data_IF_264414175234
#
_entry.id   IF_264414175234
#
_cell.length_a   1.000
_cell.length_b   1.000
_cell.length_c   1.000
_cell.angle_alpha   90.00
_cell.angle_beta   90.00
_cell.angle_gamma   90.00
#
_symmetry.space_group_name_H-M   'P 1'
#
loop_
_entity.id
_entity.type
_entity.pdbx_description
1 polymer ?
#
# COMPACT_ATOMS: atom_id res chain seq x y z
N UNK A 1 9.29 11.03 4.59
CA UNK A 1 9.83 11.86 4.97
C UNK A 1 9.14 12.21 6.86
N UNK A 2 9.65 12.23 7.85
CA UNK A 2 9.53 11.79 9.54
C UNK A 2 7.79 12.25 9.97
N UNK A 3 7.35 11.70 10.67
CA UNK A 3 6.12 12.03 11.21
C UNK A 3 6.05 11.83 12.49
N UNK A 4 5.99 12.58 13.33
CA UNK A 4 5.67 12.26 14.94
C UNK A 4 4.49 12.72 15.63
N UNK A 5 3.51 12.11 16.15
CA UNK A 5 2.15 12.13 16.24
C UNK A 5 2.35 11.71 17.72
N UNK A 6 1.21 12.24 18.90
CA UNK A 6 0.82 11.80 20.11
C UNK A 6 -0.50 12.66 19.93
N UNK A 7 -1.39 11.60 20.86
CA UNK A 7 -2.66 12.31 21.33
C UNK A 7 -3.40 13.00 20.07
N UNK A 8 -3.21 12.63 18.56
CA UNK A 8 -4.16 12.94 17.33
C UNK A 8 -3.69 14.12 16.80
N UNK A 9 -2.43 14.23 17.49
CA UNK A 9 -1.78 15.51 16.96
C UNK A 9 -0.75 15.43 16.50
N UNK A 10 -0.20 16.22 15.80
CA UNK A 10 1.17 16.49 15.12
C UNK A 10 2.39 17.35 15.89
N UNK A 11 3.21 16.44 16.42
CA UNK A 11 4.11 17.17 17.53
C UNK A 11 5.44 17.71 15.94
N UNK A 12 5.82 18.93 16.59
CA UNK A 12 7.25 19.77 15.57
C UNK A 12 8.11 19.17 15.39
N UNK A 13 8.90 17.93 16.82
CA UNK A 13 10.63 17.30 17.06
C UNK A 13 9.90 16.06 17.87
N UNK A 14 10.90 14.94 17.09
CA UNK A 14 10.94 13.97 18.00
C UNK A 14 11.48 13.21 18.75
N UNK A 15 12.34 14.99 19.80
CA UNK A 15 12.47 15.34 20.89
C UNK A 15 11.42 15.26 22.00
N UNK A 16 10.52 15.65 21.80
CA UNK A 16 8.59 16.01 22.41
C UNK A 16 8.59 14.60 22.60
N UNK A 17 7.81 14.26 23.77
CA UNK A 17 7.22 13.70 24.66
C UNK A 17 8.05 11.70 24.21
N UNK A 18 8.98 11.83 24.48
CA UNK A 18 10.11 10.33 23.88
C UNK A 18 9.45 8.80 24.60
N UNK A 19 9.07 8.29 23.85
CA UNK A 19 9.02 7.34 24.34
C UNK A 19 7.02 7.13 24.52
N UNK A 20 6.43 8.29 24.57
CA UNK A 20 4.77 8.18 24.74
C UNK A 20 4.37 8.79 22.90
N UNK A 21 5.40 9.12 21.53
CA UNK A 21 4.75 9.71 20.31
C UNK A 21 5.54 8.38 19.94
N UNK A 22 4.13 7.97 18.91
CA UNK A 22 4.46 7.17 17.65
C UNK A 22 5.16 8.23 16.67
N UNK A 23 6.47 7.28 16.10
CA UNK A 23 7.47 8.09 14.96
C UNK A 23 6.82 7.30 13.82
N UNK A 24 6.80 7.78 12.80
CA UNK A 24 6.31 7.03 11.07
C UNK A 24 7.13 7.44 10.27
N UNK A 25 7.58 7.15 9.19
CA UNK A 25 8.05 7.38 8.35
C UNK A 25 7.25 6.89 6.55
N UNK A 26 7.75 7.59 5.65
CA UNK A 26 7.37 6.92 4.45
C UNK A 26 8.17 5.78 4.07
N UNK A 27 7.89 5.11 3.63
CA UNK A 27 7.82 3.96 3.33
C UNK A 27 8.51 3.82 1.93
N UNK A 28 10.07 3.68 1.46
CA UNK A 28 10.80 3.85 0.19
C UNK A 28 10.45 2.12 0.01
N UNK A 29 9.99 1.96 -1.13
CA UNK A 29 9.93 0.82 -1.83
C UNK A 29 10.97 0.52 -2.79
N UNK A 30 11.54 0.76 -3.54
CA UNK A 30 12.59 0.50 -4.37
C UNK A 30 13.35 -0.03 -3.67
N UNK A 31 14.04 0.57 -2.84
CA UNK A 31 15.35 -0.05 -1.95
C UNK A 31 14.39 -1.28 -1.14
N UNK A 32 13.51 -1.31 -0.89
CA UNK A 32 12.74 -2.62 0.19
C UNK A 32 13.16 -3.84 -1.48
N UNK A 33 12.65 -3.19 -2.45
CA UNK A 33 12.62 -4.14 -3.67
C UNK A 33 14.05 -4.77 -4.21
N UNK A 34 15.22 -3.57 -4.03
CA UNK A 34 16.10 -4.33 -4.22
C UNK A 34 16.70 -5.34 -3.32
N UNK A 35 16.83 -5.03 -1.79
CA UNK A 35 16.58 -5.79 -0.53
C UNK A 35 16.31 -7.02 -0.60
N UNK A 36 14.96 -7.30 -1.26
CA UNK A 36 14.49 -8.45 -1.39
C UNK A 36 15.16 -8.97 -2.85
N UNK A 37 15.43 -8.78 -4.08
CA UNK A 37 16.41 -9.33 -4.72
C UNK A 37 17.27 -9.52 -4.31
N UNK A 38 18.28 -9.13 -3.70
CA UNK A 38 19.33 -9.69 -2.83
C UNK A 38 19.65 -10.71 -2.25
N UNK A 39 17.57 -10.94 -1.79
CA UNK A 39 17.98 -12.16 -0.84
C UNK A 39 17.04 -13.34 -1.79
N UNK A 40 17.41 -13.03 -3.14
CA UNK A 40 16.82 -14.35 -3.95
C UNK A 40 15.20 -13.73 -3.77
N UNK A 41 14.39 -13.11 -3.63
CA UNK A 41 13.08 -12.88 -4.44
C UNK A 41 12.96 -11.81 -5.23
N UNK A 42 12.08 -11.46 -5.26
CA UNK A 42 11.84 -10.80 -6.71
C UNK A 42 10.30 -10.14 -6.57
N UNK A 43 10.20 -8.58 -7.07
CA UNK A 43 8.49 -8.10 -7.32
C UNK A 43 7.97 -8.74 -7.92
N UNK A 44 7.00 -9.33 -7.48
CA UNK A 44 5.67 -9.23 -8.39
C UNK A 44 4.72 -9.12 -8.49
N UNK A 45 4.45 -7.81 -7.70
CA UNK A 45 3.20 -6.47 -7.97
C UNK A 45 3.87 -5.45 -7.50
N UNK A 46 3.53 -4.71 -7.98
CA UNK A 46 3.40 -3.08 -7.25
C UNK A 46 2.94 -2.21 -7.44
N UNK A 47 1.45 -1.52 -7.27
CA UNK A 47 0.61 -0.75 -6.86
C UNK A 47 -0.07 0.10 -5.72
N UNK A 48 -1.01 1.00 -6.15
CA UNK A 48 -1.63 1.89 -5.16
C UNK A 48 -2.54 0.76 -4.31
N UNK A 49 -3.12 1.30 -3.69
CA UNK A 49 -4.68 1.05 -2.59
C UNK A 49 -5.60 0.68 -3.75
N UNK A 50 -6.02 1.53 -4.07
CA UNK A 50 -6.71 1.80 -5.41
C UNK A 50 -6.82 0.29 -5.98
N UNK A 51 -5.91 0.53 -7.03
CA UNK A 51 -5.82 -0.64 -7.82
C UNK A 51 -5.82 -1.73 -7.05
N UNK A 52 -4.74 -1.79 -6.02
CA UNK A 52 -4.90 -3.45 -5.24
C UNK A 52 -6.39 -3.51 -4.80
N UNK A 53 -7.12 -2.79 -4.27
CA UNK A 53 -8.31 -3.52 -3.61
C UNK A 53 -9.66 -3.35 -5.16
N UNK A 54 -9.78 -3.09 -6.02
CA UNK A 54 -9.94 -2.82 -7.22
C UNK A 54 -10.10 -4.49 -7.74
N UNK A 55 -8.77 -4.83 -7.81
CA UNK A 55 -8.30 -6.42 -8.68
C UNK A 55 -8.70 -7.25 -7.33
N UNK A 56 -8.95 -7.27 -6.91
CA UNK A 56 -9.60 -7.99 -5.12
C UNK A 56 -11.08 -7.95 -5.24
N UNK A 57 -12.06 -6.83 -5.12
CA UNK A 57 -12.92 -6.81 -5.28
C UNK A 57 -13.63 -7.57 -7.12
N UNK A 58 -13.07 -6.77 -7.40
CA UNK A 58 -13.30 -7.67 -9.24
C UNK A 58 -13.13 -8.73 -9.74
N UNK A 59 -12.80 -9.68 -9.08
CA UNK A 59 -12.50 -11.01 -8.94
C UNK A 59 -13.18 -11.68 -8.41
N UNK A 60 -12.98 -11.62 -6.87
CA UNK A 60 -13.58 -12.55 -5.81
C UNK A 60 -15.13 -11.93 -5.34
N UNK A 61 -15.60 -10.80 -5.60
CA UNK A 61 -17.00 -9.78 -5.32
C UNK A 61 -17.68 -9.11 -6.32
N UNK A 62 -17.85 -9.82 -7.90
CA UNK A 62 -17.78 -8.94 -9.29
C UNK A 62 -19.96 -8.44 -9.16
N UNK A 63 -20.26 -9.14 -7.95
CA UNK A 63 -21.89 -8.87 -8.07
C UNK A 63 -22.27 -8.76 -6.66
N UNK A 64 -21.30 -7.88 -5.58
CA UNK A 64 -21.48 -7.49 -4.66
C UNK A 64 -22.04 -6.53 -4.69
N UNK A 65 -23.47 -5.90 -3.49
CA UNK A 65 -24.23 -5.43 -3.13
C UNK A 65 -23.96 -4.15 -1.92
N UNK A 66 -23.06 -3.11 -1.96
CA UNK A 66 -22.44 -2.66 -0.75
C UNK A 66 -23.73 -1.93 -0.35
N UNK A 67 -24.01 -1.97 0.70
CA UNK A 67 -24.70 -1.21 1.92
C UNK A 67 -24.42 0.38 1.72
N UNK A 68 -25.14 1.26 2.25
CA UNK A 68 -24.84 2.77 1.91
C UNK A 68 -23.56 3.17 2.75
N UNK A 69 -23.20 2.41 4.15
CA UNK A 69 -22.05 2.60 5.24
C UNK A 69 -20.84 2.26 4.49
N UNK A 70 -20.86 1.24 3.55
CA UNK A 70 -19.86 0.53 2.78
C UNK A 70 -19.21 1.06 1.67
N UNK A 71 -20.34 1.55 1.13
CA UNK A 71 -20.08 2.75 -0.04
C UNK A 71 -18.82 4.03 0.43
N UNK A 72 -19.55 4.34 1.30
CA UNK A 72 -19.01 5.50 1.79
C UNK A 72 -17.36 5.13 2.44
N UNK A 73 -17.42 4.08 3.22
CA UNK A 73 -15.80 3.41 3.65
C UNK A 73 -15.11 3.17 2.28
N UNK A 74 -15.84 2.30 1.29
CA UNK A 74 -15.05 2.43 -0.03
C UNK A 74 -14.42 3.28 -0.69
N UNK A 75 -15.30 4.28 -0.84
CA UNK A 75 -14.66 5.43 -1.20
C UNK A 75 -14.17 6.35 -0.79
N UNK A 76 -13.61 6.25 0.91
CA UNK A 76 -12.48 6.73 1.30
C UNK A 76 -11.37 5.71 0.87
N UNK A 77 -11.54 4.13 1.42
CA UNK A 77 -10.00 3.67 0.53
C UNK A 77 -9.57 3.81 -0.93
N UNK A 78 -10.59 3.99 -1.55
CA UNK A 78 -10.16 4.12 -3.48
C UNK A 78 -10.14 5.39 -3.66
N UNK A 79 -10.99 6.57 -3.03
CA UNK A 79 -10.39 7.90 -3.73
C UNK A 79 -9.28 8.23 -3.55
N UNK A 80 -8.79 8.74 -4.60
CA UNK A 80 -6.82 8.86 -4.94
C UNK A 80 -6.88 10.12 -4.05
N UNK A 81 -7.76 11.38 -3.80
CA UNK A 81 -7.37 12.19 -2.98
C UNK A 81 -7.63 11.95 -0.77
N UNK A 82 -7.70 10.54 -0.73
CA UNK A 82 -7.87 10.17 0.16
C UNK A 82 -6.98 8.72 0.44
N UNK A 83 -7.33 7.88 1.01
CA UNK A 83 -6.42 6.81 1.11
C UNK A 83 -6.04 5.70 -0.10
N UNK A 84 -6.48 6.18 -1.43
CA UNK A 84 -6.08 5.13 -2.75
C UNK A 84 -5.06 5.15 -3.19
N UNK A 85 -4.60 6.42 -2.84
CA UNK A 85 -3.05 6.65 -3.96
C UNK A 85 -1.99 7.04 -2.22
N UNK A 86 -2.40 7.41 -0.80
CA UNK A 86 -1.40 7.37 0.05
C UNK A 86 -1.03 5.88 0.97
N UNK A 87 -1.52 5.36 0.25
CA UNK A 87 -1.13 4.08 0.19
C UNK A 87 -0.88 2.89 -0.57
N UNK A 88 0.37 2.06 -0.40
CA UNK A 88 0.66 1.06 -1.52
C UNK A 88 0.87 -0.34 -1.34
N UNK A 89 0.74 -1.26 -2.18
CA UNK A 89 1.16 -2.45 -2.24
C UNK A 89 2.39 -2.85 -3.10
N UNK A 90 2.96 -3.89 -2.14
CA UNK A 90 4.18 -4.64 -2.48
C UNK A 90 4.19 -5.96 -2.44
N UNK A 91 4.33 -6.61 -3.39
CA UNK A 91 4.13 -8.38 -3.17
C UNK A 91 5.43 -9.12 -4.11
N UNK A 92 6.38 -9.62 -2.96
CA UNK A 92 7.22 -9.92 -3.19
C UNK A 92 7.41 -11.65 -3.21
N UNK A 93 8.06 -12.36 -4.49
CA UNK A 93 7.84 -13.76 -4.80
C UNK A 93 9.17 -14.71 -4.80
N UNK A 94 9.16 -15.86 -4.41
CA UNK A 94 10.38 -16.44 -4.85
C UNK A 94 9.82 -17.58 -5.59
N UNK A 95 10.35 -18.31 -6.87
CA UNK A 95 9.15 -19.56 -7.41
C UNK A 95 7.98 -19.36 -7.53
N UNK A 96 7.20 -18.32 -7.63
CA UNK A 96 5.99 -18.02 -7.65
C UNK A 96 5.60 -17.72 -8.81
N UNK A 97 4.47 -18.16 -9.46
CA UNK A 97 3.94 -17.97 -10.61
C UNK A 97 2.16 -17.67 -10.83
N UNK A 98 1.92 -17.58 -10.12
CA UNK A 98 0.30 -17.13 -10.27
C UNK A 98 -0.26 -16.25 -10.03
N UNK A 99 -1.06 -15.60 -10.93
CA UNK A 99 -1.65 -14.72 -10.98
C UNK A 99 -2.31 -13.67 -9.75
N UNK A 100 -1.89 -12.88 -8.97
CA UNK A 100 -2.48 -12.10 -7.59
C UNK A 100 -3.33 -11.27 -8.19
N UNK A 101 -4.60 -11.78 -7.30
CA UNK A 101 -6.10 -10.80 -8.11
C UNK A 101 -5.62 -9.31 -7.99
N UNK A 102 -5.31 -8.75 -6.82
CA UNK A 102 -4.92 -7.63 -5.61
C UNK A 102 -4.01 -7.34 -7.09
N UNK A 103 -3.29 -7.18 -7.66
CA UNK A 103 -2.15 -6.92 -8.74
C UNK A 103 -2.64 -6.54 -10.27
N UNK A 104 -3.75 -7.12 -10.48
CA UNK A 104 -4.61 -7.58 -11.67
C UNK A 104 -4.06 -6.48 -12.88
N UNK A 105 -4.22 -5.24 -11.92
CA UNK A 105 -4.76 -3.90 -13.13
C UNK A 105 -2.79 -3.24 -12.54
N UNK A 106 -2.37 -3.65 -11.97
CA UNK A 106 -0.77 -2.82 -11.45
C UNK A 106 0.28 -2.76 -12.82
N UNK A 107 0.81 -1.94 -13.01
CA UNK A 107 1.90 -1.86 -14.11
C UNK A 107 2.89 -2.95 -14.10
N UNK A 108 4.12 -3.32 -14.60
CA UNK A 108 5.08 -4.03 -14.60
C UNK A 108 5.44 -3.69 -13.44
N UNK A 109 5.87 -4.77 -12.18
CA UNK A 109 6.17 -3.95 -11.09
C UNK A 109 7.48 -3.09 -11.01
N UNK A 110 8.83 -4.32 -12.04
CA UNK A 110 10.05 -3.74 -12.00
C UNK A 110 9.79 -2.21 -12.62
N UNK A 111 9.30 -1.63 -13.66
CA UNK A 111 9.43 -0.46 -14.18
C UNK A 111 8.65 0.76 -13.33
N UNK A 112 7.56 0.01 -12.45
CA UNK A 112 6.52 1.01 -11.56
C UNK A 112 7.51 1.17 -10.30
N UNK A 113 8.63 0.50 -9.81
CA UNK A 113 9.33 0.79 -8.70
C UNK A 113 10.61 1.56 -9.20
N UNK A 114 11.21 1.50 -10.45
CA UNK A 114 11.79 2.21 -11.36
C UNK A 114 13.57 1.48 -11.04
N UNK A 115 13.11 -0.13 -10.84
CA UNK A 115 14.00 -0.83 -11.36
C UNK A 115 15.31 -1.44 -11.87
#
# INVERSE_FOLDING_TARGET
>A
SLQVRANQKTLSSPFHEIGLADISVHVEWTSLAEAAQSSGAKPIGFTDQHHFLTGIISTFFPEVKFDPSEKRALQTLLHPEMLGRNFQALALGKDFHETLSGFRFARDPVIALGL
#
